data_IF_871900591472
#
_entry.id   IF_871900591472
#
_cell.length_a   1.000
_cell.length_b   1.000
_cell.length_c   1.000
_cell.angle_alpha   90.00
_cell.angle_beta   90.00
_cell.angle_gamma   90.00
#
_symmetry.space_group_name_H-M   'P 1'
#
loop_
_entity.id
_entity.type
_entity.pdbx_description
1 polymer ?
#
# COMPACT_ATOMS: atom_id res chain seq x y z
N UNK A 1 -7.14 1.08 16.06
CA UNK A 1 -6.17 0.76 14.84
C UNK A 1 -7.02 1.01 13.46
N UNK A 2 -6.49 1.27 12.32
CA UNK A 2 -7.66 2.27 11.01
C UNK A 2 -7.00 1.26 10.36
N UNK A 3 -8.10 0.73 9.50
CA UNK A 3 -8.14 -0.25 8.77
C UNK A 3 -8.42 0.56 7.00
N UNK A 4 -7.64 0.71 6.08
CA UNK A 4 -7.39 1.17 4.98
C UNK A 4 -7.80 -0.07 3.91
N UNK A 5 -9.06 -0.18 2.98
CA UNK A 5 -9.17 -1.17 2.15
C UNK A 5 -8.01 -0.65 0.92
N UNK A 6 -7.28 -1.93 0.14
CA UNK A 6 -6.48 -1.83 -0.63
C UNK A 6 -6.59 -0.92 -1.78
N UNK A 7 -8.14 -0.21 -2.32
CA UNK A 7 -8.22 0.60 -3.07
C UNK A 7 -7.77 2.22 -2.48
N UNK A 8 -8.06 2.29 -0.93
CA UNK A 8 -7.61 3.48 -0.52
C UNK A 8 -6.08 4.09 -0.71
N UNK A 9 -5.69 3.11 -0.90
CA UNK A 9 -4.25 3.74 -1.05
C UNK A 9 -3.84 3.16 -2.76
N UNK A 10 -3.08 4.56 -3.38
CA UNK A 10 -2.17 4.48 -4.23
C UNK A 10 -0.40 4.47 -4.11
N UNK A 11 0.04 4.20 -5.19
CA UNK A 11 1.46 4.55 -5.48
C UNK A 11 1.76 5.64 -5.71
N UNK A 12 2.32 6.38 -5.40
CA UNK A 12 2.98 7.85 -6.24
C UNK A 12 4.33 8.32 -5.86
N UNK A 13 4.94 9.06 -6.46
CA UNK A 13 5.98 9.81 -6.53
C UNK A 13 6.27 10.61 -4.90
N UNK A 14 5.17 11.04 -4.31
CA UNK A 14 4.89 11.86 -3.02
C UNK A 14 4.71 10.89 -1.83
N UNK A 15 4.72 10.86 -0.82
CA UNK A 15 4.48 10.86 0.95
C UNK A 15 4.89 9.59 1.43
N UNK A 16 4.64 8.35 2.23
CA UNK A 16 5.16 7.77 3.39
C UNK A 16 5.86 6.88 2.29
N UNK A 17 7.28 6.72 2.61
CA UNK A 17 8.08 5.41 1.98
C UNK A 17 7.92 4.25 2.50
N UNK A 18 7.73 3.40 1.84
CA UNK A 18 7.23 1.84 2.32
C UNK A 18 8.02 0.92 1.03
N UNK A 19 8.78 -0.62 1.70
CA UNK A 19 8.98 -1.61 1.17
C UNK A 19 8.66 -1.99 0.64
N UNK A 20 8.49 -2.62 -0.91
CA UNK A 20 7.77 -3.81 -1.46
C UNK A 20 8.12 -5.41 -0.84
N UNK A 21 7.13 -5.89 -0.71
CA UNK A 21 7.66 -7.12 -0.08
C UNK A 21 7.63 -8.32 -1.11
N UNK A 22 6.63 -8.13 -2.09
CA UNK A 22 6.09 -8.87 -2.53
C UNK A 22 4.63 -8.28 -3.85
N UNK A 23 4.68 -8.59 -5.13
CA UNK A 23 3.41 -8.17 -5.78
C UNK A 23 3.11 -9.46 -6.82
N UNK A 24 1.62 -9.20 -6.72
CA UNK A 24 0.90 -10.24 -7.62
C UNK A 24 0.41 -9.38 -8.72
N UNK A 25 0.34 -10.16 -9.73
CA UNK A 25 -0.38 -9.71 -11.12
C UNK A 25 -1.73 -10.34 -11.86
N UNK A 26 -2.98 -9.50 -11.51
CA UNK A 26 -3.87 -10.29 -12.11
C UNK A 26 -4.55 -10.05 -13.58
N UNK A 27 -3.55 -9.26 -14.87
CA UNK A 27 -3.62 -9.15 -15.58
C UNK A 27 -4.06 -7.72 -15.93
N UNK A 28 -5.31 -7.20 -15.30
CA UNK A 28 -5.76 -5.67 -15.39
C UNK A 28 -4.89 -4.54 -14.51
N UNK A 29 -5.51 -5.68 -13.24
CA UNK A 29 -4.52 -5.03 -12.12
C UNK A 29 -3.59 -5.65 -11.20
N UNK A 30 -2.82 -5.31 -9.95
CA UNK A 30 -1.61 -6.33 -9.40
C UNK A 30 -2.35 -5.65 -8.26
N UNK A 31 -1.96 -6.71 -6.79
CA UNK A 31 -1.49 -6.22 -5.62
C UNK A 31 0.18 -6.14 -5.14
N UNK A 32 0.44 -4.88 -4.57
CA UNK A 32 1.26 -5.03 -3.80
C UNK A 32 1.43 -4.78 -2.76
N UNK A 33 1.82 -5.60 -2.07
CA UNK A 33 2.21 -5.88 -0.32
C UNK A 33 3.24 -5.04 -0.28
N UNK A 34 3.54 -4.09 0.72
CA UNK A 34 4.09 -3.49 1.55
C UNK A 34 4.02 -3.51 3.04
N UNK A 35 5.34 -2.70 3.19
CA UNK A 35 5.94 -2.27 4.70
C UNK A 35 6.34 -0.47 5.05
N UNK A 36 5.49 -0.11 5.56
CA UNK A 36 5.65 1.29 6.10
C UNK A 36 7.14 1.75 6.23
N UNK A 37 7.47 2.73 6.31
CA UNK A 37 8.95 3.20 6.37
C UNK A 37 10.09 2.80 5.42
N UNK A 38 10.71 3.33 5.12
CA UNK A 38 12.47 3.36 4.15
C UNK A 38 12.74 2.01 5.02
N UNK A 39 12.86 1.57 5.97
CA UNK A 39 13.57 0.17 6.70
C UNK A 39 12.74 -1.19 6.60
N UNK A 40 11.33 -0.72 6.51
CA UNK A 40 10.12 -1.81 6.56
C UNK A 40 9.98 -1.76 7.65
N UNK A 41 10.56 -1.22 8.79
CA UNK A 41 9.85 -1.26 10.01
C UNK A 41 8.41 -1.06 10.59
N UNK A 42 7.87 -0.48 9.41
CA UNK A 42 6.19 -0.62 10.23
C UNK A 42 5.27 -1.53 9.89
N UNK A 43 3.78 -1.26 9.71
CA UNK A 43 2.63 -1.64 9.73
C UNK A 43 3.00 -2.02 8.26
N UNK A 44 2.29 -3.81 7.80
CA UNK A 44 1.96 -3.91 6.49
C UNK A 44 0.65 -3.98 5.89
N UNK A 45 0.84 -3.36 4.86
CA UNK A 45 -0.61 -2.13 3.76
C UNK A 45 -0.26 -3.20 2.84
N UNK A 46 -1.59 -3.22 1.98
CA UNK A 46 -2.00 -3.75 1.09
C UNK A 46 -2.15 -2.54 -0.29
N UNK A 47 -2.02 -2.40 -1.58
CA UNK A 47 -1.98 -1.18 -2.09
C UNK A 47 -2.33 -2.19 -3.23
N UNK A 48 -3.72 -1.60 -4.13
CA UNK A 48 -4.33 -1.92 -5.48
C UNK A 48 -3.72 -1.40 -6.71
N UNK A 49 -2.75 -1.67 -7.29
CA UNK A 49 -2.50 -0.57 -8.64
C UNK A 49 -2.76 -1.10 -10.15
N UNK A 50 -2.49 -0.79 -11.14
CA UNK A 50 -2.53 -1.12 -12.43
C UNK A 50 -1.43 -1.87 -12.85
N UNK A 51 -1.58 -3.21 -12.82
CA UNK A 51 -0.94 -4.58 -13.94
C UNK A 51 0.63 -3.67 -15.07
N UNK A 52 0.43 -2.49 -15.51
CA UNK A 52 1.66 -2.20 -16.24
C UNK A 52 2.89 -1.34 -15.96
N UNK A 53 2.72 -0.95 -14.85
CA UNK A 53 4.00 -0.54 -13.49
C UNK A 53 4.06 -1.16 -12.62
N UNK A 54 4.00 -2.53 -12.31
CA UNK A 54 4.33 -3.03 -11.25
C UNK A 54 5.63 -3.27 -10.33
N UNK A 55 5.95 -2.41 -9.11
CA UNK A 55 7.58 -2.67 -8.97
C UNK A 55 7.55 -4.04 -8.09
N UNK A 56 8.93 -4.13 -7.55
CA UNK A 56 9.58 -5.06 -7.54
C UNK A 56 9.50 -5.65 -6.08
N UNK A 57 9.91 -6.45 -5.67
CA UNK A 57 10.00 -7.19 -4.39
C UNK A 57 11.57 -6.36 -4.12
N UNK A 58 11.67 -5.65 -2.73
CA UNK A 58 13.28 -5.13 -2.82
C UNK A 58 12.90 -3.77 -2.90
N UNK A 59 12.19 -3.31 -3.86
CA UNK A 59 11.85 -1.75 -4.40
C UNK A 59 11.48 -0.98 -2.86
N UNK A 60 11.80 0.76 -3.36
CA UNK A 60 11.42 1.30 -2.10
C UNK A 60 10.16 2.45 -3.49
N UNK A 61 9.06 2.63 -2.87
CA UNK A 61 8.29 3.44 -3.22
C UNK A 61 7.57 4.40 -2.21
N UNK A 62 7.15 5.34 -2.47
CA UNK A 62 6.25 5.99 -1.86
C UNK A 62 4.71 5.74 -2.01
N UNK A 63 4.34 5.42 -0.58
CA UNK A 63 2.45 5.44 -0.84
C UNK A 63 1.38 6.81 -0.10
N UNK A 64 0.45 6.70 -1.05
CA UNK A 64 -0.35 8.11 -0.20
C UNK A 64 -2.28 7.71 -0.37
N UNK A 65 -2.51 8.22 0.26
CA UNK A 65 -3.81 7.98 0.66
C UNK A 65 -4.86 8.46 -0.64
N UNK A 66 -5.57 8.02 -1.08
CA UNK A 66 -6.27 8.22 -2.37
C UNK A 66 -6.90 9.42 -2.24
N UNK A 67 -7.08 10.33 -2.93
CA UNK A 67 -7.88 11.86 -2.37
C UNK A 67 -9.22 11.42 -1.74
N UNK A 68 -9.94 12.14 -0.93
CA UNK A 68 -11.24 12.10 -0.65
C UNK A 68 -11.99 10.76 -0.04
N UNK A 69 -10.74 10.03 0.27
CA UNK A 69 -10.98 8.62 1.13
C UNK A 69 -10.63 8.56 2.94
N UNK A 70 -12.31 8.33 3.79
CA UNK A 70 -11.92 8.60 4.88
C UNK A 70 -11.43 7.20 5.66
N UNK A 71 -10.74 7.14 6.60
CA UNK A 71 -10.00 6.27 6.84
C UNK A 71 -11.33 5.50 7.95
N UNK A 72 -11.45 4.16 8.41
CA UNK A 72 -11.97 4.31 9.40
C UNK A 72 -11.15 3.43 10.48
N UNK A 73 -11.75 4.10 11.92
CA UNK A 73 -11.21 3.24 13.12
C UNK A 73 -12.25 2.48 13.25
N UNK A 74 -11.30 0.96 13.13
CA UNK A 74 -11.78 -0.47 14.37
C UNK A 74 -11.62 0.31 15.78
N UNK A 75 -12.15 -0.47 16.44
CA UNK A 75 -12.54 -0.25 17.80
C UNK A 75 -12.57 -1.64 18.28
N UNK A 76 -11.46 -2.37 18.33
CA UNK A 76 -11.09 -3.64 19.02
C UNK A 76 -12.13 -3.52 20.80
N UNK A 77 -12.99 -3.86 21.36
CA UNK A 77 -13.53 -4.20 22.37
C UNK A 77 -13.20 -5.55 22.59
N UNK A 78 -12.07 -5.50 23.57
CA UNK A 78 -11.69 -6.70 24.51
C UNK A 78 -12.62 -7.98 24.53
#
# INVERSE_FOLDING_TARGET
>A
MVMLRPEQLELSDDGTLAQVVSTMFYGHDGIVRLRLGADGSGPMVLVRTQGHALPKAGDTVAVRVAGGVEAQAFQMTP
#
